data_IF_099147562712
#
_entry.id   IF_099147562712
#
_cell.length_a   1.000
_cell.length_b   1.000
_cell.length_c   1.000
_cell.angle_alpha   90.00
_cell.angle_beta   90.00
_cell.angle_gamma   90.00
#
_symmetry.space_group_name_H-M   'P 1'
#
loop_
_entity.id
_entity.type
_entity.pdbx_description
1 polymer ?
#
# COMPACT_ATOMS: atom_id res chain seq x y z
N UNK A 1 -9.59 12.27 -4.06
CA UNK A 1 -8.07 12.29 -3.54
C UNK A 1 -7.89 10.69 -3.25
N UNK A 2 -6.72 9.75 -3.32
CA UNK A 2 -5.98 8.75 -3.00
C UNK A 2 -6.52 8.60 -1.75
N UNK A 3 -7.33 7.60 -0.65
CA UNK A 3 -7.52 7.39 0.52
C UNK A 3 -5.90 7.14 1.03
N UNK A 4 -5.66 8.39 1.76
CA UNK A 4 -4.52 8.27 2.13
C UNK A 4 -3.92 7.28 3.30
N UNK A 5 -3.22 6.44 2.91
CA UNK A 5 -2.34 5.46 3.81
C UNK A 5 -1.13 6.46 4.52
N UNK A 6 -1.14 6.00 5.64
CA UNK A 6 -0.11 6.62 6.38
C UNK A 6 1.28 6.03 5.98
N UNK A 7 2.14 6.61 5.82
CA UNK A 7 3.87 5.67 5.80
C UNK A 7 3.94 4.65 6.96
N UNK A 8 3.51 4.84 8.39
CA UNK A 8 3.12 3.77 8.86
C UNK A 8 2.17 2.41 8.41
N UNK A 9 0.98 2.47 7.76
CA UNK A 9 -0.07 1.47 7.27
C UNK A 9 0.74 1.10 6.30
N UNK A 10 1.85 1.82 5.01
CA UNK A 10 2.66 1.05 3.84
C UNK A 10 3.59 0.26 4.52
N UNK A 11 3.95 1.01 5.53
CA UNK A 11 5.33 -0.09 5.91
C UNK A 11 4.73 -1.36 6.63
N UNK A 12 3.70 -1.38 6.98
CA UNK A 12 3.29 -2.71 8.36
C UNK A 12 2.48 -3.88 6.96
N UNK A 13 1.95 -3.35 6.29
CA UNK A 13 1.81 -4.13 4.96
C UNK A 13 2.76 -4.21 3.96
N UNK A 14 3.59 -3.51 3.62
CA UNK A 14 4.98 -4.21 2.87
C UNK A 14 5.75 -5.52 3.73
N UNK A 15 5.86 -5.03 4.88
CA UNK A 15 6.74 -5.75 5.90
C UNK A 15 6.08 -6.96 6.01
N UNK A 16 4.45 -7.40 6.35
CA UNK A 16 3.90 -8.36 6.53
C UNK A 16 3.63 -9.03 5.14
N UNK A 17 3.51 -8.32 3.78
CA UNK A 17 3.00 -8.60 2.65
C UNK A 17 4.50 -9.42 1.90
N UNK A 18 5.37 -8.84 2.51
CA UNK A 18 6.91 -9.84 2.17
C UNK A 18 6.89 -10.98 2.90
N UNK A 19 6.82 -10.88 4.33
CA UNK A 19 6.95 -11.95 5.18
C UNK A 19 5.82 -13.39 4.58
N UNK A 20 5.09 -12.83 3.65
CA UNK A 20 4.15 -14.20 3.18
C UNK A 20 2.76 -14.42 3.97
N UNK A 21 2.36 -13.11 4.82
CA UNK A 21 1.02 -13.09 5.66
C UNK A 21 0.34 -12.54 4.97
N UNK A 22 -0.89 -13.63 5.67
CA UNK A 22 -2.31 -13.46 4.69
C UNK A 22 -2.73 -12.00 5.11
N UNK A 23 -3.77 -11.92 3.98
CA UNK A 23 -4.57 -10.42 4.06
C UNK A 23 -5.00 -10.45 5.31
N UNK A 24 -5.71 -11.55 6.00
CA UNK A 24 -6.26 -10.96 7.36
C UNK A 24 -5.25 -10.23 8.59
N UNK A 25 -4.50 -11.25 8.75
CA UNK A 25 -3.26 -10.59 9.22
C UNK A 25 -2.58 -9.44 9.20
N UNK A 26 -2.51 -8.90 7.34
CA UNK A 26 -2.24 -7.31 7.62
C UNK A 26 -3.03 -6.67 8.30
N UNK A 27 -4.56 -6.51 8.02
CA UNK A 27 -5.83 -6.15 8.46
C UNK A 27 -5.68 -5.98 9.71
N UNK A 28 -5.52 -7.18 10.39
CA UNK A 28 -5.65 -7.49 12.22
C UNK A 28 -4.79 -6.34 12.33
N UNK A 29 -3.67 -6.27 11.87
CA UNK A 29 -2.26 -5.32 12.43
C UNK A 29 -2.58 -3.80 11.93
N UNK A 30 -3.11 -3.63 11.16
CA UNK A 30 -3.72 -2.44 10.82
C UNK A 30 -4.40 -1.59 11.51
N UNK A 31 -5.53 -2.73 11.96
CA UNK A 31 -6.59 -2.26 12.93
C UNK A 31 -5.92 -2.03 14.45
N UNK A 32 -4.89 -2.68 14.68
CA UNK A 32 -3.91 -1.83 15.81
C UNK A 32 -3.26 -0.46 15.72
N UNK A 33 -3.33 0.03 15.05
CA UNK A 33 -2.59 0.97 14.98
C UNK A 33 -3.71 2.42 15.03
N UNK A 34 -3.69 3.45 15.59
CA UNK A 34 -4.35 4.35 16.51
C UNK A 34 -4.62 5.45 15.17
N UNK A 35 -4.89 4.74 13.86
CA UNK A 35 -5.68 5.41 12.76
C UNK A 35 -5.84 4.42 11.55
N UNK A 36 -5.20 3.27 11.95
CA UNK A 36 -5.65 2.21 10.94
C UNK A 36 -6.92 1.13 10.88
N UNK A 37 -7.28 1.20 9.22
CA UNK A 37 -8.14 0.76 8.68
C UNK A 37 -7.91 -0.46 8.09
N UNK A 38 -8.77 -1.50 8.03
CA UNK A 38 -8.89 -2.50 7.06
C UNK A 38 -9.08 -1.67 5.63
N UNK A 39 -7.97 -2.39 4.51
CA UNK A 39 -7.90 -2.45 2.79
C UNK A 39 -8.64 -3.29 2.40
N UNK A 40 -8.55 -3.43 1.27
CA UNK A 40 -9.38 -4.27 0.62
C UNK A 40 -8.23 -4.82 -0.44
N UNK A 41 -8.43 -5.79 -0.39
CA UNK A 41 -6.87 -6.99 -1.10
C UNK A 41 -6.19 -6.36 -2.15
N UNK A 42 -7.27 -5.81 -3.00
CA UNK A 42 -6.44 -4.59 -4.14
C UNK A 42 -5.93 -3.67 -3.88
N UNK A 43 -6.30 -2.92 -2.70
CA UNK A 43 -5.63 -1.97 -1.79
C UNK A 43 -4.22 -2.35 -1.67
N UNK A 44 -3.86 -3.54 -0.86
CA UNK A 44 -2.87 -3.73 -0.36
C UNK A 44 -1.90 -4.18 -1.16
N UNK A 45 -2.43 -4.96 -2.48
CA UNK A 45 -1.52 -5.74 -3.52
C UNK A 45 -0.88 -4.04 -4.18
N UNK A 46 -1.92 -3.01 -4.55
CA UNK A 46 -0.85 -1.51 -5.01
C UNK A 46 -0.39 -0.76 -4.32
N UNK A 47 -0.61 -1.57 -2.89
CA UNK A 47 0.68 -0.71 -2.10
C UNK A 47 1.31 -1.75 -2.47
N UNK A 48 1.83 -2.61 -2.02
CA UNK A 48 3.04 -3.81 -2.19
C UNK A 48 3.76 -3.46 -3.40
N UNK A 49 2.69 -3.36 -4.35
CA UNK A 49 3.57 -3.44 -6.26
C UNK A 49 3.65 -2.22 -5.98
N UNK A 50 3.76 -0.69 -5.21
CA UNK A 50 4.34 0.75 -5.66
C UNK A 50 5.05 0.48 -4.78
N UNK A 51 5.43 0.23 -3.13
CA UNK A 51 6.26 0.67 -2.26
C UNK A 51 7.33 -0.52 -1.67
N UNK A 52 6.28 -2.19 -1.83
CA UNK A 52 7.22 -3.58 -1.38
C UNK A 52 8.52 -3.78 -1.96
N UNK A 53 9.28 -2.96 -2.72
CA UNK A 53 10.27 -2.98 -3.53
C UNK A 53 11.36 -2.35 -2.76
N UNK A 54 11.05 -0.97 -2.41
CA UNK A 54 11.63 0.23 -1.98
C UNK A 54 11.71 0.23 -1.01
N UNK A 55 13.54 0.19 -0.29
CA UNK A 55 13.43 0.48 1.11
C UNK A 55 13.27 2.02 1.59
N UNK A 56 13.21 3.21 0.56
CA UNK A 56 12.67 4.34 0.87
C UNK A 56 10.81 4.68 0.55
N UNK A 57 10.03 3.60 1.57
CA UNK A 57 8.69 4.18 1.51
C UNK A 57 8.61 6.02 1.29
N UNK A 58 9.49 6.46 1.74
CA UNK A 58 9.13 8.19 1.84
C UNK A 58 9.52 8.89 0.31
N UNK A 59 10.05 8.24 -0.75
CA UNK A 59 10.70 8.69 -2.20
C UNK A 59 10.17 8.01 -2.85
N UNK A 60 8.68 7.34 -2.80
CA UNK A 60 7.74 7.21 -4.37
C UNK A 60 7.17 8.40 -4.15
N UNK A 61 7.52 8.88 -5.03
CA UNK A 61 6.80 10.17 -5.48
C UNK A 61 5.57 9.14 -6.51
N UNK A 62 4.18 10.11 -6.56
CA UNK A 62 3.72 9.35 -7.43
C UNK A 62 4.16 9.35 -9.25
N UNK A 63 4.00 7.64 -9.29
CA UNK A 63 3.85 7.06 -10.41
C UNK A 63 3.38 7.73 -11.43
N UNK A 64 3.71 8.48 -12.28
CA UNK A 64 3.19 8.93 -13.66
C UNK A 64 2.23 8.04 -13.84
N UNK A 65 0.62 8.47 -13.78
CA UNK A 65 0.11 7.23 -14.52
C UNK A 65 0.39 7.30 -16.53
N UNK A 66 0.22 6.22 -17.12
CA UNK A 66 0.73 6.03 -18.03
C UNK A 66 -0.58 7.28 -19.14
N UNK A 67 0.45 8.11 -19.84
CA UNK A 67 -0.67 8.59 -20.51
C UNK A 67 -1.89 8.15 -21.52
N UNK A 68 -3.19 8.15 -20.55
CA UNK A 68 -4.19 7.64 -21.31
C UNK A 68 -4.30 8.24 -22.77
N UNK A 69 -4.13 6.88 -23.41
CA UNK A 69 -4.56 7.46 -24.82
C UNK A 69 -5.69 8.04 -25.01
N UNK A 70 -5.75 9.36 -25.63
CA UNK A 70 -6.97 9.72 -26.28
C UNK A 70 -6.52 9.16 -27.31
N UNK A 71 -7.72 8.29 -27.33
CA UNK A 71 -8.10 7.23 -29.10
C UNK A 71 -8.50 8.79 -29.97
N UNK A 72 -8.43 8.97 -31.16
CA UNK A 72 -8.95 10.48 -31.97
C UNK A 72 -9.94 9.97 -32.19
#
# INVERSE_FOLDING_TARGET
MAPQTTAVEKAVICTLKRDGKSIEAINKELKRLPNGRSLTKRAINRIYARYGDKENYDEVGHRPGAPRKLTP
#
